data_IF_924331329623
#
_entry.id   IF_924331329623
#
_cell.length_a   1.000
_cell.length_b   1.000
_cell.length_c   1.000
_cell.angle_alpha   90.00
_cell.angle_beta   90.00
_cell.angle_gamma   90.00
#
_symmetry.space_group_name_H-M   'P 1'
#
loop_
_entity.id
_entity.type
_entity.pdbx_description
1 polymer ?
#
# COMPACT_ATOMS: atom_id res chain seq x y z
N UNK A 1 9.57 9.18 -11.33
CA UNK A 1 8.44 8.26 -11.26
C UNK A 1 7.45 8.41 -10.43
N UNK A 2 6.03 8.40 -10.61
CA UNK A 2 4.82 8.37 -9.46
C UNK A 2 3.85 6.91 -9.63
N UNK A 3 4.07 6.41 -8.46
CA UNK A 3 2.76 5.11 -8.77
C UNK A 3 1.20 5.43 -8.24
N UNK A 4 0.92 5.38 -9.14
CA UNK A 4 -0.68 6.14 -8.56
C UNK A 4 -1.23 4.69 -7.40
N UNK A 5 -1.94 5.77 -6.74
CA UNK A 5 -2.26 4.67 -5.19
C UNK A 5 -3.17 3.71 -5.73
N UNK A 6 -4.00 4.05 -7.10
CA UNK A 6 -5.03 2.76 -7.47
C UNK A 6 -4.37 1.91 -8.24
N UNK A 7 -2.80 1.94 -8.27
CA UNK A 7 -2.30 0.25 -8.73
C UNK A 7 -1.90 -0.01 -7.15
N UNK A 8 -1.92 0.04 -6.38
CA UNK A 8 -1.35 -0.34 -5.48
C UNK A 8 -2.31 -1.49 -5.04
N UNK A 9 -4.03 -1.07 -4.75
CA UNK A 9 -4.63 -1.83 -4.61
C UNK A 9 -4.99 -3.14 -4.89
N UNK A 10 -5.13 -4.06 -3.91
CA UNK A 10 -4.98 -5.91 -4.49
C UNK A 10 -3.45 -6.63 -4.91
N UNK A 11 -2.60 -5.22 -4.80
CA UNK A 11 -1.24 -6.03 -5.05
C UNK A 11 -0.83 -7.10 -3.74
N UNK A 12 -0.15 -7.79 -4.16
CA UNK A 12 0.42 -8.89 -2.65
C UNK A 12 1.08 -8.39 -2.07
N UNK A 13 1.24 -8.94 -0.77
CA UNK A 13 2.34 -8.33 0.24
C UNK A 13 3.28 -9.02 0.43
N UNK A 14 4.32 -8.86 0.81
CA UNK A 14 5.14 -10.22 1.26
C UNK A 14 6.43 -9.46 2.50
N UNK A 15 6.76 -10.24 3.29
CA UNK A 15 8.32 -10.10 3.93
C UNK A 15 9.09 -9.82 3.29
N UNK A 16 9.98 -9.15 3.91
CA UNK A 16 11.21 -9.83 3.68
C UNK A 16 11.86 -10.79 3.13
N UNK A 17 11.77 -11.77 4.27
CA UNK A 17 11.89 -13.34 4.12
C UNK A 17 10.85 -13.87 3.12
N UNK A 18 10.53 -13.50 1.89
CA UNK A 18 9.54 -13.99 0.88
C UNK A 18 8.26 -14.91 1.76
N UNK A 19 7.74 -14.24 2.54
CA UNK A 19 6.29 -14.62 3.50
C UNK A 19 5.23 -14.40 2.54
N UNK A 20 4.01 -14.68 2.28
CA UNK A 20 3.26 -13.83 1.87
C UNK A 20 2.17 -13.31 3.13
N UNK A 21 1.91 -12.44 3.24
CA UNK A 21 1.09 -11.56 4.34
C UNK A 21 -0.69 -11.85 3.92
N UNK A 22 -0.80 -11.14 2.46
CA UNK A 22 -2.06 -10.71 2.16
C UNK A 22 -2.27 -9.67 0.97
N UNK A 23 -2.85 -9.13 0.93
CA UNK A 23 -3.20 -8.04 -0.20
C UNK A 23 -3.45 -6.64 0.13
N UNK A 24 -3.24 -5.81 -0.52
CA UNK A 24 -3.42 -4.14 -0.20
C UNK A 24 -5.48 -3.87 -0.49
N UNK A 25 -5.73 -3.88 0.56
CA UNK A 25 -7.60 -3.23 0.62
C UNK A 25 -7.72 -2.00 0.79
N UNK A 26 -6.79 -1.39 1.50
CA UNK A 26 -7.02 0.07 1.77
C UNK A 26 -5.88 0.79 2.00
N UNK A 27 -5.64 2.33 1.63
CA UNK A 27 -4.55 2.82 1.66
C UNK A 27 -5.12 4.08 2.71
N UNK A 28 -4.58 4.59 4.34
CA UNK A 28 -4.74 5.67 4.79
C UNK A 28 -4.03 6.76 4.27
N UNK A 29 -4.30 8.10 4.10
CA UNK A 29 -4.14 9.07 3.44
C UNK A 29 -3.66 10.48 4.74
N UNK A 30 -2.84 10.74 4.85
CA UNK A 30 -2.88 11.81 5.47
C UNK A 30 -3.31 13.43 4.70
N UNK A 31 -4.64 13.76 4.78
CA UNK A 31 -4.98 14.71 3.62
C UNK A 31 -4.29 16.23 3.84
N UNK A 32 -3.86 16.54 4.71
CA UNK A 32 -3.49 17.57 4.98
C UNK A 32 -1.87 17.73 4.24
N UNK A 33 -1.12 16.87 4.64
CA UNK A 33 0.23 16.25 4.17
C UNK A 33 0.37 16.05 2.53
N UNK A 34 -0.71 14.94 2.19
CA UNK A 34 -0.71 14.62 0.96
C UNK A 34 -0.15 13.44 0.92
N UNK A 35 0.08 12.76 2.03
CA UNK A 35 1.29 11.61 1.73
C UNK A 35 0.43 10.40 2.51
N UNK A 36 0.85 9.04 1.79
CA UNK A 36 -0.06 7.87 2.32
C UNK A 36 1.36 7.05 3.65
N UNK A 37 0.04 7.07 4.62
CA UNK A 37 1.07 6.87 5.99
C UNK A 37 0.50 5.41 5.99
N UNK A 38 -0.33 4.35 6.03
CA UNK A 38 -0.21 3.26 6.11
C UNK A 38 -1.22 2.29 4.91
N UNK A 39 -0.83 1.34 4.57
CA UNK A 39 -1.54 0.00 3.57
C UNK A 39 -2.29 -1.22 5.01
N UNK A 40 -2.94 -1.13 4.65
CA UNK A 40 -3.89 -2.78 5.28
C UNK A 40 -4.24 -3.75 4.60
#
# INVERSE_FOLDING_TARGET
MAIKVSQLMGMDVYTDNATFVGKVYDVILDLQKGEVVRLT
#
